data_IF_232299337148
#
_entry.id   IF_232299337148
#
_cell.length_a   1.000
_cell.length_b   1.000
_cell.length_c   1.000
_cell.angle_alpha   90.00
_cell.angle_beta   90.00
_cell.angle_gamma   90.00
#
_symmetry.space_group_name_H-M   'P 1'
#
loop_
_entity.id
_entity.type
_entity.pdbx_description
1 polymer ?
#
# COMPACT_ATOMS: atom_id res chain seq x y z
N UNK A 1 2.43 -9.52 12.86
CA UNK A 1 1.42 -8.62 12.16
C UNK A 1 0.04 -8.63 12.85
N UNK A 2 0.40 -8.61 14.22
CA UNK A 2 -0.84 -7.72 15.16
C UNK A 2 -2.03 -7.71 15.21
N UNK A 3 -2.39 -9.51 14.55
CA UNK A 3 -4.33 -9.03 13.78
C UNK A 3 -4.85 -8.92 15.04
N UNK A 4 -4.37 -9.75 16.22
CA UNK A 4 -5.29 -9.78 17.35
C UNK A 4 -5.49 -7.86 17.70
N UNK A 5 -4.64 -7.04 17.91
CA UNK A 5 -5.19 -5.66 18.01
C UNK A 5 -5.76 -4.99 16.82
N UNK A 6 -5.36 -4.99 15.41
CA UNK A 6 -5.66 -4.79 14.37
C UNK A 6 -7.17 -5.31 13.98
N UNK A 7 -7.30 -5.94 14.41
CA UNK A 7 -9.39 -6.97 14.61
C UNK A 7 -9.50 -6.47 15.47
N UNK A 8 -9.13 -6.13 17.09
CA UNK A 8 -9.38 -5.76 18.12
C UNK A 8 -10.92 -4.20 17.53
N UNK A 9 -12.18 -4.81 18.31
CA UNK A 9 -13.13 -4.12 18.23
C UNK A 9 -13.79 -3.07 19.32
N UNK A 10 -14.25 -1.91 19.03
CA UNK A 10 -14.58 -0.95 20.08
C UNK A 10 -15.77 -0.69 19.49
N UNK A 11 -16.53 -1.27 20.47
CA UNK A 11 -18.17 -1.96 19.31
C UNK A 11 -18.08 -2.12 18.34
N UNK A 12 -18.54 -1.42 17.10
CA UNK A 12 -18.72 -1.68 15.81
C UNK A 12 -17.68 -1.54 14.68
N UNK A 13 -16.99 -0.78 15.24
CA UNK A 13 -15.50 -0.04 14.30
C UNK A 13 -14.27 -1.26 14.75
N UNK A 14 -13.13 -2.06 14.14
CA UNK A 14 -11.89 -2.60 14.24
C UNK A 14 -11.08 -1.28 14.80
N UNK A 15 -9.79 -1.38 15.32
CA UNK A 15 -8.63 -0.73 15.45
C UNK A 15 -8.74 -0.06 14.52
N UNK A 16 -8.09 -1.08 13.58
CA UNK A 16 -7.41 -0.29 12.00
C UNK A 16 -8.75 0.36 11.65
N UNK A 17 -9.89 0.07 11.28
CA UNK A 17 -10.92 0.90 10.72
C UNK A 17 -10.54 2.72 11.61
N UNK A 18 -11.09 2.46 12.69
CA UNK A 18 -10.84 3.38 13.75
C UNK A 18 -10.05 4.52 13.09
N UNK A 19 -8.62 4.32 13.34
CA UNK A 19 -7.14 4.62 12.72
C UNK A 19 -7.78 5.06 11.04
N UNK A 20 -7.98 4.35 10.23
CA UNK A 20 -7.93 4.87 8.73
C UNK A 20 -9.02 6.04 8.97
N UNK A 21 -10.28 6.34 9.53
CA UNK A 21 -11.31 7.08 9.41
C UNK A 21 -10.91 8.47 9.90
N UNK A 22 -9.71 8.29 11.24
CA UNK A 22 -9.13 9.05 11.86
C UNK A 22 -8.07 9.72 11.01
N UNK A 23 -6.92 9.04 10.28
CA UNK A 23 -6.72 9.32 8.82
C UNK A 23 -7.53 10.41 7.74
N UNK A 24 -8.70 9.68 7.19
CA UNK A 24 -9.58 10.66 6.45
C UNK A 24 -9.92 11.71 6.59
N UNK A 25 -10.08 12.10 8.26
CA UNK A 25 -10.34 13.36 8.70
C UNK A 25 -9.52 14.50 8.76
N UNK A 26 -8.35 13.87 9.23
CA UNK A 26 -7.21 14.65 8.96
C UNK A 26 -6.67 15.21 7.35
N UNK A 27 -6.97 14.43 6.37
CA UNK A 27 -6.34 14.60 5.15
C UNK A 27 -8.07 14.89 4.12
N UNK A 28 -9.07 15.78 5.49
CA UNK A 28 -9.95 15.64 4.40
C UNK A 28 -9.75 17.57 4.17
N UNK A 29 -10.45 17.26 2.62
CA UNK A 29 -9.95 18.72 2.03
C UNK A 29 -8.20 19.19 1.35
N UNK A 30 -7.45 18.63 1.52
CA UNK A 30 -6.63 18.37 1.24
C UNK A 30 -6.05 17.91 -0.78
N UNK A 31 -5.49 19.10 -1.33
CA UNK A 31 -4.82 18.65 -2.78
C UNK A 31 -4.01 18.70 -2.93
N UNK A 32 -3.15 17.91 -3.92
CA UNK A 32 -3.88 16.74 -4.87
C UNK A 32 -4.06 15.51 -3.33
N UNK A 33 -3.76 15.57 -2.55
CA UNK A 33 -4.34 14.43 -1.46
C UNK A 33 -3.26 14.93 0.07
N UNK A 34 -3.69 14.38 1.34
CA UNK A 34 -2.99 14.90 2.52
C UNK A 34 -1.85 13.79 2.34
N UNK A 35 -0.77 14.27 3.72
CA UNK A 35 0.25 14.53 4.03
C UNK A 35 0.28 12.71 4.51
N UNK A 36 -0.98 12.61 5.35
CA UNK A 36 -1.01 11.57 6.28
C UNK A 36 -1.00 9.85 5.50
N UNK A 37 -0.52 8.80 5.72
CA UNK A 37 -0.59 7.62 5.32
C UNK A 37 -0.55 6.56 6.12
N UNK A 38 -0.96 5.34 6.04
CA UNK A 38 -1.28 4.47 6.50
C UNK A 38 -0.32 2.99 5.33
N UNK A 39 0.38 1.83 6.28
CA UNK A 39 1.00 0.87 6.12
C UNK A 39 -0.21 -0.16 5.32
N UNK A 40 -0.31 -0.60 4.54
CA UNK A 40 -1.27 -1.58 4.30
C UNK A 40 -0.70 -2.75 3.52
N UNK A 41 -0.32 -3.93 4.23
CA UNK A 41 0.51 -5.06 3.75
C UNK A 41 -0.45 -5.99 2.78
N UNK A 42 0.15 -6.12 1.37
CA UNK A 42 -0.52 -6.31 0.33
C UNK A 42 -0.31 -7.77 0.16
N UNK A 43 -0.47 -8.47 1.73
CA UNK A 43 -0.76 -10.18 2.09
C UNK A 43 -1.78 -10.61 2.73
N UNK A 44 -2.62 -8.90 2.92
CA UNK A 44 -4.01 -8.86 4.02
C UNK A 44 -4.78 -9.69 2.80
N UNK A 45 -5.48 -10.47 2.20
CA UNK A 45 -6.28 -11.17 1.89
C UNK A 45 -7.03 -10.24 1.08
N UNK A 46 -8.65 -9.91 1.54
CA UNK A 46 -9.57 -8.97 1.17
C UNK A 46 -9.59 -8.33 2.81
N UNK A 47 -9.57 -6.90 2.49
CA UNK A 47 -9.92 -6.30 3.73
C UNK A 47 -11.31 -5.79 3.89
N UNK A 48 -12.05 -5.24 4.70
CA UNK A 48 -13.54 -4.69 4.68
C UNK A 48 -13.61 -3.58 5.27
N UNK A 49 -12.34 -3.38 5.07
CA UNK A 49 -11.96 -2.02 5.92
C UNK A 49 -11.90 -0.83 4.67
N UNK A 50 -12.53 0.56 4.71
CA UNK A 50 -12.04 1.58 3.92
C UNK A 50 -11.12 2.16 3.98
N UNK A 51 -10.45 2.01 2.94
CA UNK A 51 -8.76 2.80 2.59
C UNK A 51 -8.94 3.63 2.32
N UNK A 52 -9.69 4.45 1.57
CA UNK A 52 -10.43 6.07 1.31
C UNK A 52 -9.96 6.87 1.92
N UNK A 53 -8.68 6.85 2.70
CA UNK A 53 -8.22 8.25 3.50
C UNK A 53 -8.05 9.65 2.67
N UNK A 54 -7.80 9.48 2.10
CA UNK A 54 -7.64 10.89 0.93
C UNK A 54 -5.85 11.12 1.13
N UNK A 55 -4.58 10.05 1.46
CA UNK A 55 -3.62 9.87 1.88
C UNK A 55 -2.66 8.60 1.24
N UNK A 56 -1.59 8.70 1.46
CA UNK A 56 -0.91 7.74 0.60
C UNK A 56 -1.02 6.37 1.58
N UNK A 57 -1.03 5.29 0.78
CA UNK A 57 -0.78 4.28 0.98
C UNK A 57 0.18 2.98 0.61
N UNK A 58 1.02 2.73 1.99
CA UNK A 58 2.25 2.09 1.70
C UNK A 58 2.26 0.47 1.84
N UNK A 59 2.08 0.06 0.35
CA UNK A 59 1.93 -1.58 0.20
C UNK A 59 3.51 -2.29 0.24
N UNK A 60 3.67 -2.65 1.20
CA UNK A 60 4.80 -3.60 1.42
C UNK A 60 4.64 -5.19 0.75
N UNK A 61 5.82 -5.59 0.51
CA UNK A 61 5.69 -7.08 -0.38
C UNK A 61 4.90 -7.16 -1.52
N UNK A 62 5.34 -6.28 -2.54
CA UNK A 62 5.11 -6.63 -3.84
C UNK A 62 6.45 -7.55 -4.46
N UNK A 63 5.94 -8.36 -5.35
CA UNK A 63 7.48 -9.71 -5.90
C UNK A 63 7.41 -10.34 -4.96
N UNK A 64 8.32 -9.74 -4.10
CA UNK A 64 8.91 -10.98 -2.95
C UNK A 64 8.24 -11.68 -1.92
N UNK A 65 7.03 -11.21 -2.09
CA UNK A 65 5.40 -11.85 -1.13
C UNK A 65 4.39 -12.37 -2.04
N UNK A 66 5.08 -12.57 -3.36
CA UNK A 66 3.68 -13.07 -4.17
C UNK A 66 2.61 -12.03 -4.61
N UNK A 67 2.56 -10.65 -4.05
CA UNK A 67 1.37 -9.85 -4.40
C UNK A 67 2.01 -9.06 -6.22
N UNK A 68 0.81 -9.14 -6.50
CA UNK A 68 0.55 -8.94 -8.32
C UNK A 68 0.32 -7.07 -8.63
N UNK A 69 -0.02 -6.46 -9.52
CA UNK A 69 -0.29 -5.18 -9.85
C UNK A 69 -1.85 -5.34 -9.66
N UNK A 70 -2.40 -6.76 -9.81
CA UNK A 70 -4.23 -6.84 -9.76
C UNK A 70 -4.45 -6.89 -8.44
N UNK A 71 -3.62 -7.78 -7.66
CA UNK A 71 -3.96 -7.99 -6.08
C UNK A 71 -4.15 -6.60 -5.42
N UNK A 72 -2.89 -6.01 -5.59
CA UNK A 72 -2.92 -4.16 -4.88
C UNK A 72 -4.41 -3.55 -6.02
N UNK A 73 -4.76 -3.78 -7.12
CA UNK A 73 -6.16 -3.03 -8.10
C UNK A 73 -7.19 -3.71 -6.94
N UNK A 74 -7.31 -4.59 -6.39
CA UNK A 74 -8.34 -5.78 -5.65
C UNK A 74 -8.35 -5.51 -4.40
N UNK A 75 -7.29 -5.01 -4.15
CA UNK A 75 -7.32 -5.01 -1.98
C UNK A 75 -7.40 -3.40 -2.23
N UNK A 76 -7.10 -2.47 -3.01
CA UNK A 76 -6.85 -1.01 -2.76
C UNK A 76 -8.21 -0.56 -3.26
N UNK A 77 -8.93 -0.72 -4.29
CA UNK A 77 -9.87 -0.55 -5.06
C UNK A 77 -9.57 0.99 -5.84
N UNK A 78 -10.82 2.08 -5.34
CA UNK A 78 -10.21 2.83 -5.85
C UNK A 78 -9.54 4.10 -5.39
N UNK A 79 -8.94 3.23 -4.10
CA UNK A 79 -7.72 4.04 -3.14
C UNK A 79 -6.31 3.67 -4.13
N UNK A 80 -6.87 2.69 -4.99
CA UNK A 80 -5.02 2.42 -5.86
C UNK A 80 -4.49 3.16 -6.50
N UNK A 81 -4.89 4.41 -6.76
CA UNK A 81 -4.20 5.76 -7.01
C UNK A 81 -3.06 6.06 -6.47
N UNK A 82 -3.29 5.92 -5.20
CA UNK A 82 -2.64 6.67 -3.97
C UNK A 82 -1.46 5.66 -3.01
N UNK A 83 -1.52 4.25 -3.48
CA UNK A 83 -0.69 3.36 -3.19
C UNK A 83 0.98 3.90 -3.58
N UNK A 84 1.74 3.45 -2.96
CA UNK A 84 2.99 3.82 -2.71
C UNK A 84 3.44 2.16 -2.35
N UNK A 85 3.77 1.31 -3.83
CA UNK A 85 4.11 -0.09 -3.77
C UNK A 85 5.84 0.17 -2.86
N UNK A 86 6.20 -0.77 -2.01
CA UNK A 86 7.64 -1.06 -2.25
C UNK A 86 8.13 -2.12 -2.36
N UNK A 87 9.24 -2.10 -2.51
CA UNK A 87 9.97 -3.41 -3.09
C UNK A 87 11.42 -2.97 -2.56
N UNK A 88 11.67 -4.11 -2.38
CA UNK A 88 13.84 -4.23 -1.60
C UNK A 88 14.58 -5.30 -2.56
N UNK A 89 14.23 -6.56 -1.82
CA UNK A 89 14.69 -7.93 -2.10
C UNK A 89 14.97 -8.06 -3.67
N UNK A 90 14.11 -7.93 -4.13
CA UNK A 90 13.77 -8.34 -5.54
C UNK A 90 14.94 -7.16 -6.51
N UNK A 91 14.97 -5.91 -6.00
CA UNK A 91 16.05 -4.68 -6.59
C UNK A 91 17.81 -5.09 -6.34
N UNK A 92 17.50 -5.27 -4.77
CA UNK A 92 18.67 -5.52 -4.40
C UNK A 92 19.27 -7.30 -4.83
N UNK A 93 18.72 -7.75 -5.15
CA UNK A 93 19.32 -9.43 -5.74
C UNK A 93 19.98 -9.08 -6.71
N UNK A 94 20.13 -8.39 -7.78
CA UNK A 94 20.39 -7.76 -8.60
C UNK A 94 22.00 -6.99 -8.75
N UNK A 95 22.12 -6.70 -7.38
CA UNK A 95 23.14 -5.79 -7.00
C UNK A 95 24.17 -7.13 -6.85
N UNK A 96 25.94 -6.46 -6.42
CA UNK A 96 26.11 -4.56 -6.22
C UNK A 96 26.80 -3.87 -7.40
N UNK A 97 26.47 -4.75 -8.82
CA UNK A 97 26.39 -4.04 -9.52
C UNK A 97 25.11 -2.39 -10.27
N UNK A 98 25.79 -1.24 -9.91
CA UNK A 98 24.75 -0.42 -10.17
C UNK A 98 24.02 -0.19 -11.41
N UNK A 99 24.47 -1.13 -12.80
CA UNK A 99 23.58 -1.42 -13.78
C UNK A 99 22.42 -2.27 -13.58
N UNK A 100 22.57 -3.28 -12.84
CA UNK A 100 22.08 -4.09 -12.76
C UNK A 100 20.94 -3.52 -11.57
N UNK A 101 20.98 -2.98 -10.24
CA UNK A 101 20.39 -2.88 -9.30
C UNK A 101 19.25 -1.25 -9.79
N UNK A 102 19.73 -0.47 -10.82
CA UNK A 102 18.94 0.11 -11.70
C UNK A 102 18.04 -0.41 -12.49
N UNK A 103 18.35 -1.14 -13.51
CA UNK A 103 17.65 -1.82 -14.33
C UNK A 103 16.68 -2.79 -14.08
N UNK A 104 16.87 -3.32 -12.31
CA UNK A 104 15.70 -3.93 -11.78
C UNK A 104 14.79 -2.84 -11.18
N UNK A 105 15.09 -1.63 -10.39
CA UNK A 105 14.40 -0.74 -9.96
C UNK A 105 13.35 -0.10 -10.90
N UNK A 106 14.42 0.25 -12.15
CA UNK A 106 13.01 0.68 -13.48
C UNK A 106 11.77 -0.52 -14.16
N UNK A 107 12.30 -1.95 -14.19
CA UNK A 107 11.22 -2.52 -14.49
C UNK A 107 10.27 -2.68 -13.31
N UNK A 108 10.77 -3.19 -12.09
CA UNK A 108 9.43 -2.45 -10.89
C UNK A 108 8.97 -1.43 -11.17
N UNK A 109 9.54 -0.38 -11.32
CA UNK A 109 8.57 0.49 -11.62
C UNK A 109 7.81 0.84 -12.98
N UNK A 110 8.13 0.32 -13.98
CA UNK A 110 7.20 0.12 -14.88
C UNK A 110 6.05 -0.58 -14.72
N UNK A 111 6.52 -1.99 -14.46
CA UNK A 111 5.26 -3.02 -14.00
C UNK A 111 4.18 -2.31 -13.31
N UNK A 112 4.56 -1.55 -12.19
CA UNK A 112 2.96 -0.92 -10.91
C UNK A 112 3.12 0.43 -11.57
N UNK A 113 3.48 1.27 -12.82
CA UNK A 113 3.10 2.04 -13.24
C UNK A 113 1.63 1.91 -13.69
N UNK A 114 1.73 0.68 -14.57
CA UNK A 114 -0.24 0.27 -14.83
C UNK A 114 -0.99 0.58 -13.31
N UNK A 115 -0.88 0.44 -12.21
CA UNK A 115 -1.75 1.02 -11.22
C UNK A 115 -1.80 2.59 -11.02
N UNK A 116 -1.64 3.31 -11.60
CA UNK A 116 -1.89 4.87 -11.74
C UNK A 116 -2.40 5.34 -13.49
N UNK A 117 -3.79 5.66 -13.34
CA UNK A 117 -4.26 6.18 -14.86
C UNK A 117 -3.43 7.03 -15.76
#
# INVERSE_FOLDING_TARGET
>A
EGPEVQHARTGDVTVAGSMLAALAKENAGAEPMGSLGAVVGATIGTTTEDLDINGPLLAPGLGAQGGTVDDLRRVFGPAARRVVPATSRDVLAAGPDVAGLRAAAQARAQEVAGLWP
#
